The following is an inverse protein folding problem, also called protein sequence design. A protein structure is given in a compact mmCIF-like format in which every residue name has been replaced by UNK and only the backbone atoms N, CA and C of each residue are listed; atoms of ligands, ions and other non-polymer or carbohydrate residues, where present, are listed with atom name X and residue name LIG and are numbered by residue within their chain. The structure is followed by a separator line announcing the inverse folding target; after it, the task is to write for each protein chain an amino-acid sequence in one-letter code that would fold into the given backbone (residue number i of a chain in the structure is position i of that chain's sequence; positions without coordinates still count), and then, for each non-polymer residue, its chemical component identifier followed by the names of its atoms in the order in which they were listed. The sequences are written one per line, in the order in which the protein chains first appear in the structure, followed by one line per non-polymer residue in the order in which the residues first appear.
data_IF_756952594558
#
_entry.id   IF_756952594558
#
_cell.length_a   1.000
_cell.length_b   1.000
_cell.length_c   1.000
_cell.angle_alpha   90.00
_cell.angle_beta   90.00
_cell.angle_gamma   90.00
#
_symmetry.space_group_name_H-M   'P 1'
#
loop_
_entity.id
_entity.type
_entity.pdbx_description
1 polymer ?
#
# COMPACT_ATOMS: atom_id res chain seq x y z
N UNK A 1 -5.71 -19.96 31.09
CA UNK A 1 -5.11 -18.53 29.91
C UNK A 1 -4.23 -19.19 29.99
N UNK A 2 -4.03 -20.21 28.80
CA UNK A 2 -3.37 -20.16 27.74
C UNK A 2 -2.27 -19.13 27.30
N UNK A 3 -1.34 -18.97 27.90
CA UNK A 3 0.22 -18.24 27.36
C UNK A 3 1.10 -18.38 25.70
N UNK A 4 0.21 -18.20 24.88
CA UNK A 4 1.09 -18.36 23.56
C UNK A 4 2.38 -18.28 23.50
N UNK A 5 3.44 -19.09 23.58
CA UNK A 5 5.02 -19.17 23.66
C UNK A 5 5.21 -17.99 22.42
N UNK A 6 6.12 -16.46 22.90
CA UNK A 6 6.30 -15.75 22.69
C UNK A 6 7.10 -16.53 21.61
N UNK A 7 7.06 -16.37 20.11
CA UNK A 7 8.08 -16.84 19.58
C UNK A 7 8.91 -15.31 19.80
N UNK A 8 10.41 -15.81 19.08
CA UNK A 8 11.53 -15.14 19.35
C UNK A 8 10.95 -14.27 17.53
N UNK A 9 10.13 -13.50 18.18
CA UNK A 9 9.45 -12.62 16.65
C UNK A 9 10.63 -11.62 16.42
N UNK A 10 11.41 -11.90 15.82
CA UNK A 10 12.31 -10.80 15.48
C UNK A 10 11.38 -9.67 14.54
N UNK A 11 11.52 -8.35 15.27
CA UNK A 11 11.05 -7.27 14.75
C UNK A 11 11.99 -6.82 13.71
N UNK A 12 11.46 -5.49 13.27
CA UNK A 12 12.40 -5.43 12.17
C UNK A 12 13.13 -4.83 12.91
N UNK A 13 14.56 -4.47 12.75
CA UNK A 13 15.77 -3.90 13.40
C UNK A 13 15.83 -2.61 12.21
N UNK A 14 16.33 -1.66 13.19
CA UNK A 14 16.81 -0.21 13.69
C UNK A 14 17.61 -0.34 11.97
N UNK A 15 18.32 -0.20 11.72
CA UNK A 15 19.28 -0.69 10.37
C UNK A 15 18.29 -1.20 9.44
N UNK A 16 17.29 -2.21 9.12
CA UNK A 16 16.74 -2.59 8.27
C UNK A 16 15.78 -1.54 8.23
N UNK A 17 15.23 -1.07 9.30
CA UNK A 17 14.13 -0.03 8.85
C UNK A 17 14.78 1.12 8.05
N UNK A 18 15.93 1.76 8.73
CA UNK A 18 16.72 2.79 7.88
C UNK A 18 17.03 2.50 6.22
N UNK A 19 17.58 1.37 6.04
CA UNK A 19 17.25 1.30 4.46
C UNK A 19 16.68 1.00 3.40
N UNK A 20 15.20 0.45 4.47
CA UNK A 20 13.87 0.59 4.13
C UNK A 20 13.61 2.12 3.68
N UNK A 21 13.45 3.11 4.16
CA UNK A 21 13.25 4.56 4.28
C UNK A 21 14.26 5.15 3.36
N UNK A 22 15.64 4.63 3.23
CA UNK A 22 16.63 5.02 2.22
C UNK A 22 16.32 5.11 0.65
N UNK A 23 15.30 3.79 0.35
CA UNK A 23 14.99 3.29 -1.21
C UNK A 23 13.87 4.10 -1.35
N UNK A 24 12.84 4.33 -0.72
CA UNK A 24 11.59 5.04 -0.57
C UNK A 24 11.69 6.40 -1.40
N UNK A 25 10.70 6.88 -2.23
CA UNK A 25 10.81 8.29 -2.42
C UNK A 25 10.75 9.13 -1.74
N UNK A 26 11.61 10.00 -1.85
CA UNK A 26 11.58 11.64 -0.44
C UNK A 26 9.58 11.87 0.17
N UNK A 27 8.89 12.06 -0.81
CA UNK A 27 7.53 12.23 -0.06
C UNK A 27 6.72 11.06 0.33
N UNK A 28 7.00 9.70 0.27
CA UNK A 28 6.71 8.19 0.95
C UNK A 28 7.45 8.37 2.34
N UNK A 29 8.72 8.95 2.17
CA UNK A 29 9.49 8.16 3.68
C UNK A 29 9.08 9.36 4.47
N UNK A 30 8.99 10.75 4.39
CA UNK A 30 8.76 11.40 5.00
C UNK A 30 7.02 11.48 5.51
N UNK A 31 6.30 11.24 4.99
CA UNK A 31 5.17 10.83 5.03
C UNK A 31 5.11 9.94 6.83
N UNK A 32 5.84 8.15 6.18
CA UNK A 32 6.24 7.78 7.46
C UNK A 32 6.69 7.72 8.64
N UNK A 33 7.73 9.15 8.28
CA UNK A 33 8.79 9.98 9.83
C UNK A 33 7.52 10.55 10.24
N UNK A 34 6.40 11.35 9.23
CA UNK A 34 6.04 12.35 10.20
C UNK A 34 4.66 11.95 10.94
N UNK A 35 4.28 10.93 10.57
CA UNK A 35 3.25 9.73 11.03
C UNK A 35 3.67 9.40 12.66
N UNK A 36 4.93 8.25 12.14
CA UNK A 36 5.47 8.10 13.51
C UNK A 36 5.90 9.05 15.02
N UNK A 37 6.24 10.19 13.99
CA UNK A 37 6.20 11.44 15.32
C UNK A 37 4.41 11.64 15.73
N UNK A 38 3.86 11.97 14.92
CA UNK A 38 2.27 12.39 15.45
C UNK A 38 1.62 11.10 16.43
N UNK A 39 2.20 9.97 16.09
CA UNK A 39 1.47 8.68 17.08
C UNK A 39 2.34 8.61 18.15
N UNK A 40 3.35 8.75 18.20
CA UNK A 40 4.85 9.01 19.36
C UNK A 40 5.69 7.42 19.07
N UNK A 41 5.28 6.78 17.56
CA UNK A 41 6.12 5.32 17.59
C UNK A 41 7.28 5.62 16.86
N UNK A 42 8.09 4.38 17.23
CA UNK A 42 9.01 3.81 16.56
C UNK A 42 9.36 4.17 15.18
N UNK A 43 9.87 4.48 14.43
CA UNK A 43 10.00 3.72 12.38
C UNK A 43 9.43 2.75 12.31
N UNK A 44 10.41 1.79 13.23
CA UNK A 44 10.36 0.77 13.12
C UNK A 44 9.11 -0.41 13.23
N UNK A 45 8.41 0.30 14.26
CA UNK A 45 7.25 -0.19 14.61
C UNK A 45 6.15 -0.01 13.38
N UNK A 46 6.24 1.47 12.98
CA UNK A 46 4.84 2.25 12.20
C UNK A 46 5.02 0.96 10.95
N UNK A 47 6.93 0.97 10.44
CA UNK A 47 6.80 0.54 8.96
C UNK A 47 6.66 -1.12 9.40
N UNK A 48 6.85 -1.97 10.50
CA UNK A 48 6.01 -3.62 10.62
C UNK A 48 4.60 -3.36 10.42
N UNK A 49 3.95 -2.27 11.63
CA UNK A 49 2.70 -2.62 11.19
C UNK A 49 1.65 -2.19 10.22
N UNK A 50 2.44 -1.55 8.92
CA UNK A 50 2.02 -1.34 7.77
C UNK A 50 2.30 -2.28 6.81
N UNK A 51 3.59 -2.70 7.37
CA UNK A 51 3.68 -4.40 6.21
C UNK A 51 2.70 -5.44 6.72
N UNK A 52 2.94 -5.63 8.40
CA UNK A 52 1.97 -6.74 8.57
C UNK A 52 0.14 -6.29 8.22
N UNK A 53 -0.30 -5.26 8.57
CA UNK A 53 -1.56 -4.71 8.02
C UNK A 53 -2.13 -5.32 6.34
N UNK A 54 -0.60 -4.70 5.67
CA UNK A 54 -0.83 -5.07 4.38
C UNK A 54 -0.64 -6.52 3.80
N UNK A 55 -0.42 -7.53 4.88
CA UNK A 55 -0.27 -8.59 4.83
C UNK A 55 -1.62 -9.62 5.28
N UNK A 56 -1.85 -8.47 6.42
CA UNK A 56 -3.31 -8.89 6.51
C UNK A 56 -4.57 -9.81 5.16
N UNK A 57 -4.99 -10.50 5.17
CA UNK A 57 -6.32 -10.52 4.56
C UNK A 57 -7.30 -10.52 4.21
N UNK A 58 -7.54 -9.53 5.33
CA UNK A 58 -9.09 -8.77 6.04
C UNK A 58 -8.60 -7.18 5.63
N UNK A 59 -7.60 -7.15 5.20
CA UNK A 59 -7.17 -5.38 5.69
C UNK A 59 -7.66 -5.06 3.88
N UNK A 60 -8.13 -3.77 3.90
CA UNK A 60 -8.65 -2.66 2.41
C UNK A 60 -7.29 -2.74 1.79
N UNK A 61 -7.96 -3.40 0.31
CA UNK A 61 -6.42 -3.43 -0.31
C UNK A 61 -7.36 -2.01 -1.72
N UNK A 62 -6.40 -1.87 -2.06
CA UNK A 62 -6.35 -1.03 -3.60
C UNK A 62 -7.44 -1.49 -4.40
N UNK A 63 -7.64 -2.92 -4.14
CA UNK A 63 -8.29 -3.78 -5.31
C UNK A 63 -10.10 -3.46 -4.77
N UNK A 64 -10.01 -3.62 -3.23
CA UNK A 64 -11.15 -3.50 -2.75
C UNK A 64 -12.09 -1.96 -2.81
N UNK A 65 -10.88 -1.04 -3.38
CA UNK A 65 -11.65 0.45 -3.35
C UNK A 65 -12.18 0.43 -4.24
N UNK A 66 -12.03 -0.31 -5.56
CA UNK A 66 -12.39 0.16 -7.10
C UNK A 66 -11.49 1.58 -7.33
N UNK A 67 -10.08 1.85 -7.38
CA UNK A 67 -9.79 3.25 -7.50
C UNK A 67 -10.19 2.99 -9.26
N UNK A 68 -10.73 4.03 -9.38
CA UNK A 68 -10.69 4.32 -10.85
C UNK A 68 -8.92 5.07 -11.28
N UNK A 69 -8.55 4.34 -11.16
CA UNK A 69 -7.03 4.70 -12.14
C UNK A 69 -7.29 5.06 -13.18
N UNK A 70 -6.98 6.51 -13.29
CA UNK A 70 -7.12 7.49 -14.24
C UNK A 70 -6.86 6.48 -16.07
N UNK A 71 -8.14 6.29 -16.73
CA UNK A 71 -8.55 5.74 -17.95
C UNK A 71 -6.69 5.34 -18.36
N UNK A 72 -6.16 4.17 -18.88
CA UNK A 72 -5.16 4.10 -20.24
C UNK A 72 -5.19 5.10 -20.86
N UNK A 73 -4.98 6.33 -21.17
CA UNK A 73 -4.59 7.17 -22.53
C UNK A 73 -4.30 5.83 -23.07
N UNK A 74 -5.07 6.02 -24.72
CA UNK A 74 -5.56 4.89 -25.48
C UNK A 74 -6.50 3.82 -25.52
N UNK A 75 -7.70 4.25 -25.69
CA UNK A 75 -8.05 3.55 -27.01
C UNK A 75 -8.61 4.32 -27.96
N UNK A 76 -8.51 4.67 -28.74
CA UNK A 76 -9.26 5.66 -29.49
C UNK A 76 -10.63 5.06 -30.29
N UNK A 77 -11.27 6.06 -30.02
CA UNK A 77 -12.83 6.38 -30.76
C UNK A 77 -12.57 5.28 -32.10
N UNK A 78 -13.31 4.07 -31.95
CA UNK A 78 -14.20 3.45 -33.26
C UNK A 78 -15.30 2.48 -32.84
N UNK A 79 -15.98 2.84 -33.09
CA UNK A 79 -17.33 2.70 -33.02
C UNK A 79 -17.99 3.30 -33.87
N UNK A 80 -17.81 3.27 -34.88
CA UNK A 80 -18.57 3.54 -36.01
C UNK A 80 -19.14 2.46 -36.33
N UNK A 81 -19.74 1.90 -36.36
CA UNK A 81 -20.48 0.88 -36.98
C UNK A 81 -22.00 0.89 -37.27
N UNK A 82 -22.90 1.75 -37.55
CA UNK A 82 -24.13 1.91 -37.97
C UNK A 82 -24.24 1.52 -39.35
N UNK A 83 -24.28 0.43 -39.78
CA UNK A 83 -24.84 0.00 -41.13
C UNK A 83 -26.04 -0.39 -41.33
N UNK A 84 -26.58 0.04 -42.45
CA UNK A 84 -27.76 0.17 -43.26
C UNK A 84 -29.31 0.10 -42.50
N UNK A 85 -29.40 1.20 -43.43
CA UNK A 85 -31.39 1.25 -43.62
C UNK A 85 -31.45 1.44 -44.79
N UNK A 86 -31.23 0.51 -45.54
CA UNK A 86 -32.00 0.72 -46.89
C UNK A 86 -33.40 0.33 -47.45
N UNK A 87 -34.55 0.67 -47.28
CA UNK A 87 -35.74 0.49 -47.79
C UNK A 87 -36.59 1.57 -47.78
#
# INVERSE_FOLDING_TARGET
MQTLPQTDRKHLSHDAALMLLAVLPERIRDAYLNYAKQIDYSIEMVLEMALADFLDPDSLTFTDCQPQIGLPLNEDRVARSGIEGRS
#
